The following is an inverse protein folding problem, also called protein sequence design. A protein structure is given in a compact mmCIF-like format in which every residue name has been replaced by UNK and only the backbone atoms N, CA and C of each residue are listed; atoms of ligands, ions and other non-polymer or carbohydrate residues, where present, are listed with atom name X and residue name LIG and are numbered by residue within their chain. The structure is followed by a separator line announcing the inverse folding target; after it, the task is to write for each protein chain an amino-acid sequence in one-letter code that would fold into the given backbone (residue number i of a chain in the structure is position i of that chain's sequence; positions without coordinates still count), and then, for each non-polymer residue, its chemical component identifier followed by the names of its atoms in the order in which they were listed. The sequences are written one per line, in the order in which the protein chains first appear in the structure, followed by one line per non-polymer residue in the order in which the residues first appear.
data_IF_343368785560
#
_entry.id   IF_343368785560
#
_cell.length_a   1.000
_cell.length_b   1.000
_cell.length_c   1.000
_cell.angle_alpha   90.00
_cell.angle_beta   90.00
_cell.angle_gamma   90.00
#
_symmetry.space_group_name_H-M   'P 1'
#
loop_
_entity.id
_entity.type
_entity.pdbx_description
1 polymer ?
#
# COMPACT_ATOMS: atom_id res chain seq x y z
N UNK A 1 -9.27 20.28 8.28
CA UNK A 1 -8.58 20.48 7.25
C UNK A 1 -7.39 19.68 7.96
N UNK A 2 -7.28 18.47 7.82
CA UNK A 2 -6.51 17.12 7.88
C UNK A 2 -4.77 17.62 7.83
N UNK A 3 -4.45 17.67 8.61
CA UNK A 3 -3.08 17.79 8.98
C UNK A 3 -2.17 17.55 7.49
N UNK A 4 -1.11 18.65 7.29
CA UNK A 4 -0.07 18.49 6.22
C UNK A 4 1.34 18.03 6.38
N UNK A 5 1.37 16.60 7.25
CA UNK A 5 2.15 15.39 7.23
C UNK A 5 2.52 14.92 5.91
N UNK A 6 3.08 14.61 4.82
CA UNK A 6 3.06 14.21 3.56
C UNK A 6 3.57 12.60 4.15
N UNK A 7 3.36 12.14 3.21
CA UNK A 7 3.62 10.45 3.16
C UNK A 7 5.30 10.35 3.61
N UNK A 8 5.30 9.54 4.85
CA UNK A 8 6.85 9.28 5.39
C UNK A 8 7.13 8.18 4.08
N UNK A 9 8.45 7.81 4.35
CA UNK A 9 9.84 7.28 3.39
C UNK A 9 8.85 5.40 3.59
N UNK A 10 8.76 5.37 4.86
CA UNK A 10 7.89 3.91 4.88
C UNK A 10 6.65 3.79 4.14
N UNK A 11 5.60 4.85 4.36
CA UNK A 11 4.24 5.01 3.03
C UNK A 11 4.72 4.98 1.79
N UNK A 12 5.66 5.66 1.42
CA UNK A 12 6.18 5.45 -0.13
C UNK A 12 6.55 4.13 -0.66
N UNK A 13 7.75 3.29 0.48
CA UNK A 13 7.68 2.38 0.14
C UNK A 13 6.69 1.35 -0.17
N UNK A 14 5.52 1.14 1.03
CA UNK A 14 4.60 0.45 1.21
C UNK A 14 3.61 0.76 -0.17
N UNK A 15 3.53 1.58 -0.33
CA UNK A 15 2.79 2.07 -1.55
C UNK A 15 3.33 1.56 -3.03
N UNK A 16 4.83 1.59 -3.17
CA UNK A 16 5.59 0.91 -3.96
C UNK A 16 5.19 -0.76 -4.31
N UNK A 17 5.35 -1.05 -3.32
CA UNK A 17 5.42 -2.85 -3.09
C UNK A 17 3.84 -3.28 -3.94
N UNK A 18 2.63 -2.39 -3.44
CA UNK A 18 1.43 -2.91 -3.78
C UNK A 18 1.34 -2.28 -4.49
N UNK A 19 1.92 -1.16 -5.70
CA UNK A 19 1.50 -0.71 -7.18
C UNK A 19 2.20 -2.15 -7.96
N UNK A 20 3.57 -3.15 -7.38
CA UNK A 20 4.34 -4.04 -8.16
C UNK A 20 3.18 -5.11 -8.00
N UNK A 21 2.71 -5.41 -6.90
CA UNK A 21 1.95 -6.71 -6.32
C UNK A 21 1.00 -6.34 -5.11
N UNK A 22 -0.63 -5.90 -5.47
CA UNK A 22 -1.77 -5.76 -4.92
C UNK A 22 -1.97 -6.73 -4.11
N UNK A 23 -1.30 -7.59 -4.45
CA UNK A 23 -1.86 -9.05 -3.71
C UNK A 23 -0.52 -9.56 -2.97
N UNK A 24 0.08 -8.96 -2.52
CA UNK A 24 1.28 -8.93 -1.44
C UNK A 24 1.00 -9.36 -0.18
N UNK A 25 1.38 -10.22 0.41
CA UNK A 25 0.90 -10.26 2.11
C UNK A 25 1.49 -8.90 2.62
N UNK A 26 0.70 -8.79 4.06
CA UNK A 26 1.50 -7.89 4.82
C UNK A 26 2.55 -8.30 5.35
N UNK A 27 3.22 -9.72 5.65
CA UNK A 27 4.18 -10.29 6.32
C UNK A 27 5.37 -10.27 5.20
N UNK A 28 5.07 -10.00 3.67
CA UNK A 28 6.00 -9.91 2.99
C UNK A 28 6.50 -8.69 2.84
N UNK A 29 5.53 -7.77 3.14
CA UNK A 29 5.84 -6.26 2.68
C UNK A 29 6.83 -6.07 3.80
N UNK A 30 6.01 -6.48 5.07
CA UNK A 30 7.07 -6.22 6.60
C UNK A 30 8.34 -6.80 6.14
N UNK A 31 8.87 -7.90 5.82
CA UNK A 31 9.87 -8.55 5.70
C UNK A 31 11.14 -7.18 4.50
N UNK A 32 10.51 -6.95 3.81
CA UNK A 32 11.16 -5.62 2.41
C UNK A 32 11.30 -4.30 3.03
N UNK A 33 10.24 -4.15 3.94
CA UNK A 33 10.27 -2.58 4.70
C UNK A 33 11.40 -2.76 5.77
N UNK A 34 11.27 -3.57 6.51
CA UNK A 34 11.69 -3.57 7.80
C UNK A 34 11.02 -3.02 8.36
N UNK A 35 9.93 -3.59 8.78
CA UNK A 35 9.03 -2.95 9.74
C UNK A 35 8.05 -4.18 10.29
N UNK A 36 7.25 -3.97 11.48
CA UNK A 36 6.62 -5.09 12.20
C UNK A 36 5.36 -5.28 11.18
N UNK A 37 4.82 -6.52 11.06
CA UNK A 37 3.28 -6.62 10.43
C UNK A 37 2.03 -5.39 10.52
N UNK A 38 1.93 -5.31 11.84
CA UNK A 38 0.93 -4.74 12.89
C UNK A 38 1.37 -3.21 12.17
N UNK A 39 2.87 -2.40 12.13
CA UNK A 39 2.77 -1.26 11.26
C UNK A 39 2.55 -1.29 10.02
N UNK A 40 2.93 -2.05 9.26
CA UNK A 40 2.07 -2.62 7.76
C UNK A 40 1.07 -2.48 8.12
N UNK A 41 0.14 -3.16 8.47
CA UNK A 41 -1.09 -3.01 8.49
C UNK A 41 -2.09 -1.65 8.58
N UNK A 42 -1.24 -1.51 9.61
CA UNK A 42 -2.25 -0.06 10.08
C UNK A 42 -1.28 1.42 8.98
N UNK A 43 -0.20 1.28 8.66
CA UNK A 43 0.09 2.29 7.50
C UNK A 43 -0.87 1.97 6.42
N UNK A 44 -1.16 0.53 5.64
CA UNK A 44 -2.09 0.50 4.47
C UNK A 44 -3.19 0.75 4.62
N UNK A 45 -3.75 0.81 5.97
CA UNK A 45 -5.25 0.98 6.62
C UNK A 45 -5.20 2.80 6.27
N UNK A 46 -4.20 3.23 7.04
CA UNK A 46 -4.59 4.64 7.46
C UNK A 46 -4.36 5.14 5.78
N UNK A 47 -3.73 4.97 4.59
CA UNK A 47 -3.35 5.24 3.51
C UNK A 47 -4.47 4.80 2.46
N UNK A 48 -5.41 3.81 3.01
CA UNK A 48 -7.10 3.57 2.17
C UNK A 48 -7.69 4.85 2.57
N UNK A 49 -7.85 4.78 4.33
CA UNK A 49 -8.50 5.94 5.14
C UNK A 49 -8.92 7.40 4.11
N UNK A 50 -7.58 7.63 4.38
CA UNK A 50 -7.04 9.56 3.73
C UNK A 50 -7.40 9.15 2.32
N UNK A 51 -7.33 8.33 1.55
CA UNK A 51 -7.92 8.35 -0.04
C UNK A 51 -6.56 8.39 -0.59
N UNK A 52 -5.27 7.76 0.11
CA UNK A 52 -4.01 8.15 -0.86
C UNK A 52 -3.95 6.43 -1.37
N UNK A 53 -4.57 5.37 -1.21
CA UNK A 53 -4.96 4.13 -1.52
C UNK A 53 -6.54 4.05 -2.09
N UNK A 54 -6.96 4.60 -3.42
CA UNK A 54 -7.89 4.78 -3.35
C UNK A 54 -8.81 3.38 -3.61
N UNK A 55 -7.67 2.30 -4.06
CA UNK A 55 -8.42 1.13 -4.36
C UNK A 55 -7.34 0.10 -5.26
N UNK A 56 -8.01 -0.81 -5.59
CA UNK A 56 -7.24 -2.08 -6.28
C UNK A 56 -7.75 -2.22 -7.20
N UNK A 57 -7.41 -2.60 -8.21
CA UNK A 57 -7.78 -2.91 -9.79
C UNK A 57 -6.65 -4.15 -10.32
N UNK A 58 -7.65 -5.16 -11.11
CA UNK A 58 -7.17 -6.20 -11.70
C UNK A 58 -6.50 -5.24 -12.91
N UNK A 59 -5.07 -5.91 -13.55
CA UNK A 59 -4.61 -5.45 -14.84
C UNK A 59 -5.38 -6.27 -15.65
N UNK A 60 -5.91 -6.31 -16.90
CA UNK A 60 -6.65 -6.87 -17.47
C UNK A 60 -6.32 -7.19 -19.20
N UNK A 61 -6.51 -8.13 -19.29
CA UNK A 61 -5.86 -8.15 -20.84
C UNK A 61 -7.55 -8.28 -21.48
N UNK A 62 -7.70 -7.13 -22.48
CA UNK A 62 -8.44 -7.25 -23.19
C UNK A 62 -9.29 -7.69 -24.16
N UNK A 63 -8.38 -8.36 -24.71
CA UNK A 63 -8.41 -9.39 -25.93
C UNK A 63 -8.58 -10.97 -25.63
N UNK A 64 -8.43 -11.00 -24.07
CA UNK A 64 -8.87 -12.24 -23.60
C UNK A 64 -10.26 -12.16 -22.78
N UNK A 65 -11.37 -11.09 -23.04
CA UNK A 65 -12.05 -10.89 -22.05
C UNK A 65 -13.79 -11.09 -22.90
#
# INVERSE_FOLDING_TARGET
MASSEGLDDLDVRIVRLLNSDARKSFRDISKEVDASISTVSNRIHRLEEDGVISGYVPLLNESKL
#
